data_IF_990242779511
#
_entry.id   IF_990242779511
#
_cell.length_a   1.000
_cell.length_b   1.000
_cell.length_c   1.000
_cell.angle_alpha   90.00
_cell.angle_beta   90.00
_cell.angle_gamma   90.00
#
_symmetry.space_group_name_H-M   'P 1'
#
loop_
_entity.id
_entity.type
_entity.pdbx_description
1 polymer ?
#
# COMPACT_ATOMS: atom_id res chain seq x y z
N UNK A 1 23.60 -3.20 -3.85
CA UNK A 1 22.38 -2.89 -3.43
C UNK A 1 22.08 -3.61 -2.48
N UNK A 2 21.64 -2.89 -1.34
CA UNK A 2 21.29 -3.56 0.06
C UNK A 2 20.55 -4.86 -0.13
N UNK A 3 20.70 -6.19 0.48
CA UNK A 3 20.57 -7.41 0.65
C UNK A 3 18.51 -7.08 1.16
N UNK A 4 18.01 -6.07 1.63
CA UNK A 4 16.49 -5.51 2.26
C UNK A 4 15.56 -6.15 1.45
N UNK A 5 14.68 -6.43 2.02
CA UNK A 5 13.08 -7.14 1.80
C UNK A 5 12.71 -6.65 0.76
N UNK A 6 12.64 -4.83 0.51
CA UNK A 6 11.65 -4.14 -0.49
C UNK A 6 12.94 -3.40 -1.50
N UNK A 7 14.06 -3.66 -1.92
CA UNK A 7 15.39 -3.90 -2.39
C UNK A 7 15.24 -5.01 -3.26
N UNK A 8 14.91 -5.73 -2.90
CA UNK A 8 14.56 -7.36 -4.01
C UNK A 8 14.60 -6.97 -5.10
N UNK A 9 14.92 -7.39 -6.31
CA UNK A 9 14.89 -6.74 -7.72
C UNK A 9 13.66 -7.64 -8.04
N UNK A 10 13.23 -9.07 -7.81
CA UNK A 10 11.95 -9.40 -7.83
C UNK A 10 10.50 -8.67 -6.98
N UNK A 11 10.54 -7.66 -6.27
CA UNK A 11 9.94 -6.90 -5.73
C UNK A 11 9.68 -5.85 -5.79
N UNK A 12 10.81 -5.36 -6.42
CA UNK A 12 10.40 -4.27 -7.52
C UNK A 12 10.17 -4.03 -8.06
N UNK A 13 9.96 -5.54 -9.36
CA UNK A 13 9.39 -5.73 -10.23
C UNK A 13 7.64 -6.00 -10.45
N UNK A 14 7.89 -6.55 -9.71
CA UNK A 14 6.44 -6.85 -9.23
C UNK A 14 5.31 -5.20 -8.29
N UNK A 15 6.29 -4.45 -7.69
CA UNK A 15 5.49 -3.68 -7.25
C UNK A 15 5.08 -2.70 -8.49
N UNK A 16 5.79 -2.42 -9.56
CA UNK A 16 5.32 -1.41 -10.72
C UNK A 16 4.12 -1.69 -11.41
N UNK A 17 3.02 -2.81 -11.24
CA UNK A 17 1.74 -3.14 -11.23
C UNK A 17 0.96 -2.34 -10.04
N UNK A 18 1.05 -2.24 -9.28
CA UNK A 18 0.47 -1.47 -7.90
C UNK A 18 0.79 0.18 -7.86
N UNK A 19 -0.40 0.68 -7.44
CA UNK A 19 0.21 2.06 -6.65
C UNK A 19 0.23 1.97 -5.48
N UNK A 20 0.79 2.53 -4.86
CA UNK A 20 1.35 2.71 -3.22
C UNK A 20 0.53 4.25 -2.61
N UNK A 21 -0.07 3.88 -1.98
CA UNK A 21 -1.36 4.69 -1.04
C UNK A 21 -0.88 5.15 0.32
N UNK A 22 -0.29 6.18 0.33
CA UNK A 22 -0.19 6.87 1.59
C UNK A 22 -1.20 7.25 2.69
N UNK A 23 -1.85 7.43 3.32
CA UNK A 23 -2.89 7.86 4.30
C UNK A 23 -2.17 8.85 5.03
N UNK A 24 -3.27 9.98 5.32
CA UNK A 24 -3.20 10.71 6.08
C UNK A 24 -3.35 10.54 7.53
N UNK A 25 -2.33 9.97 8.38
CA UNK A 25 -3.39 9.14 9.63
C UNK A 25 -3.78 9.91 10.63
N UNK A 26 -2.78 11.32 10.67
CA UNK A 26 -2.87 12.55 12.07
C UNK A 26 -3.38 13.53 11.03
N UNK A 27 -3.30 14.26 9.73
CA UNK A 27 -3.88 15.16 9.44
C UNK A 27 -5.32 14.57 8.73
N UNK A 28 -5.69 13.93 8.65
CA UNK A 28 -7.12 13.69 8.26
C UNK A 28 -8.04 12.68 9.05
N UNK A 29 -9.15 12.87 9.37
CA UNK A 29 -9.45 12.06 10.52
C UNK A 29 -10.35 10.94 9.87
N UNK A 30 -10.86 11.07 8.53
CA UNK A 30 -11.49 9.60 7.80
C UNK A 30 -10.58 8.90 6.94
N UNK A 31 -9.35 9.48 7.16
CA UNK A 31 -7.96 8.56 6.54
C UNK A 31 -8.17 7.52 7.93
N UNK A 32 -7.46 8.48 9.16
CA UNK A 32 -7.17 7.39 10.32
C UNK A 32 -8.35 6.66 10.72
N UNK A 33 -9.43 7.16 10.40
CA UNK A 33 -10.60 6.06 10.86
C UNK A 33 -10.51 5.04 10.05
N UNK A 34 -10.33 4.94 8.71
CA UNK A 34 -10.07 3.67 7.39
C UNK A 34 -8.86 3.12 7.90
N UNK A 35 -7.67 3.84 8.35
CA UNK A 35 -6.81 3.11 8.78
C UNK A 35 -6.65 2.15 10.34
N UNK A 36 -8.01 2.51 11.00
CA UNK A 36 -8.05 1.71 12.43
C UNK A 36 -8.60 0.48 12.34
N UNK A 37 -9.57 0.19 10.58
CA UNK A 37 -9.87 -0.69 10.27
C UNK A 37 -8.76 -2.49 10.09
N UNK A 38 -7.83 -1.63 9.23
CA UNK A 38 -6.63 -2.25 8.96
C UNK A 38 -6.00 -3.12 10.40
N UNK A 39 -5.23 -2.08 11.40
CA UNK A 39 -4.59 -2.83 12.48
C UNK A 39 -5.01 -1.59 13.39
N UNK A 40 -5.35 -2.03 14.66
CA UNK A 40 -5.10 -1.45 15.61
C UNK A 40 -4.17 -2.22 16.62
N UNK A 41 -3.52 -0.50 17.11
CA UNK A 41 -2.25 -1.38 18.19
C UNK A 41 -3.29 -1.93 19.58
N UNK A 42 -2.72 -2.24 20.74
CA UNK A 42 -3.52 -2.46 22.28
C UNK A 42 -4.37 -1.38 22.48
N UNK A 43 -3.84 -0.11 22.13
CA UNK A 43 -4.86 1.13 22.96
C UNK A 43 -6.17 1.13 22.37
N UNK A 44 -6.33 0.61 21.08
CA UNK A 44 -7.03 1.03 20.34
C UNK A 44 -6.98 1.84 18.91
N UNK A 45 -5.75 2.32 18.72
CA UNK A 45 -5.62 3.74 17.94
C UNK A 45 -4.86 3.22 17.08
N UNK A 46 -4.47 3.57 16.00
CA UNK A 46 -4.17 3.53 14.49
C UNK A 46 -2.60 3.06 14.78
N UNK A 47 -2.08 1.96 14.19
CA UNK A 47 -0.54 2.17 14.51
C UNK A 47 0.31 2.36 13.15
N UNK A 48 1.38 3.61 13.77
CA UNK A 48 2.44 4.29 12.99
C UNK A 48 2.88 3.56 12.07
N UNK A 49 3.09 2.14 11.47
CA UNK A 49 3.35 1.51 10.38
C UNK A 49 2.09 0.20 10.48
N UNK A 50 1.34 0.32 8.49
CA UNK A 50 0.78 -0.70 8.38
C UNK A 50 1.11 -0.95 7.12
N UNK A 51 0.95 -2.51 6.45
CA UNK A 51 0.98 -3.03 5.49
C UNK A 51 0.07 -3.79 4.93
N UNK A 52 -0.64 -3.58 4.00
CA UNK A 52 -1.78 -3.92 3.27
C UNK A 52 -2.22 -4.27 2.19
N UNK A 53 -2.53 -5.01 0.84
CA UNK A 53 -2.67 -5.18 -0.50
C UNK A 53 -4.36 -5.17 -0.64
N UNK A 54 -4.74 -3.47 -0.83
CA UNK A 54 -6.35 -3.48 -1.71
C UNK A 54 -6.76 -4.07 -3.01
N UNK A 55 -7.69 -4.36 -3.07
CA UNK A 55 -8.41 -4.56 -4.62
C UNK A 55 -7.89 -2.91 -4.80
N UNK A 56 -8.84 -2.68 -6.67
CA UNK A 56 -8.43 -1.71 -7.23
C UNK A 56 -9.81 -0.69 -6.85
N UNK A 57 -10.69 -1.10 -6.32
CA UNK A 57 -11.21 -0.72 -5.81
C UNK A 57 -11.79 -0.08 -4.31
N UNK A 58 -10.75 -0.26 -3.93
CA UNK A 58 -10.46 -0.27 -1.95
C UNK A 58 -11.26 -0.68 -1.02
N UNK A 59 -12.25 -1.66 -1.45
CA UNK A 59 -13.36 -2.36 -0.50
C UNK A 59 -12.70 -3.48 0.17
N UNK A 60 -11.68 -3.97 -0.99
CA UNK A 60 -11.44 -5.55 -0.04
C UNK A 60 -9.99 -5.37 -0.22
N UNK A 61 -9.31 -6.18 1.16
CA UNK A 61 -8.35 -6.63 1.28
C UNK A 61 -7.52 -7.97 0.60
N UNK A 62 -6.51 -7.73 -0.02
CA UNK A 62 -5.87 -8.88 -0.89
C UNK A 62 -4.76 -9.63 -0.23
N UNK A 63 -4.43 -9.11 1.04
CA UNK A 63 -3.16 -9.34 1.93
C UNK A 63 -3.98 -9.27 3.40
N UNK A 64 -3.57 -10.02 4.18
CA UNK A 64 -3.35 -9.44 5.62
C UNK A 64 -2.59 -8.06 5.78
N UNK A 65 -3.83 -7.44 7.03
CA UNK A 65 -2.88 -6.35 7.22
C UNK A 65 -1.85 -6.34 8.60
N UNK A 66 -0.98 -6.12 8.58
CA UNK A 66 -0.06 -6.17 9.41
C UNK A 66 1.01 -4.47 9.51
N UNK A 67 2.54 -4.57 10.74
CA UNK A 67 3.01 -3.33 10.72
C UNK A 67 4.21 -3.36 9.43
N UNK A 68 4.57 -4.40 8.78
CA UNK A 68 5.18 -4.38 7.49
C UNK A 68 4.81 -6.08 6.70
N UNK A 69 5.80 -6.11 5.54
CA UNK A 69 5.62 -7.33 4.22
C UNK A 69 6.40 -8.40 4.68
N UNK A 70 7.63 -8.17 5.68
CA UNK A 70 8.13 -9.22 6.28
C UNK A 70 6.84 -10.33 7.73
N UNK A 71 6.25 -9.23 7.80
CA UNK A 71 4.64 -10.43 8.77
C UNK A 71 4.09 -10.85 8.07
N UNK A 72 3.56 -10.51 6.61
CA UNK A 72 2.89 -10.95 5.78
C UNK A 72 3.17 -12.13 5.18
N UNK A 73 4.01 -11.78 4.43
CA UNK A 73 5.18 -12.66 3.51
C UNK A 73 6.19 -13.46 3.81
N UNK A 74 7.00 -12.93 4.86
CA UNK A 74 7.86 -13.94 5.34
C UNK A 74 9.12 -13.45 5.02
N UNK A 75 9.48 -13.79 3.50
CA UNK A 75 10.83 -13.02 2.75
C UNK A 75 10.29 -12.82 1.20
N UNK A 76 11.21 -11.89 0.44
CA UNK A 76 11.20 -11.10 -0.36
C UNK A 76 10.32 -11.74 -2.01
N UNK A 77 10.50 -13.36 -1.90
CA UNK A 77 10.15 -14.02 -3.12
C UNK A 77 8.89 -14.05 -3.03
N UNK A 78 8.13 -14.72 -1.70
CA UNK A 78 6.91 -15.00 -1.25
C UNK A 78 6.31 -13.98 -1.68
N UNK A 79 6.68 -12.61 -1.42
CA UNK A 79 5.84 -11.07 -1.76
C UNK A 79 6.03 -11.08 -3.02
N UNK A 80 7.37 -11.24 -3.97
CA UNK A 80 6.84 -11.32 -5.43
C UNK A 80 5.97 -12.02 -5.98
N UNK A 81 6.17 -13.21 -5.93
CA UNK A 81 4.90 -14.10 -6.07
C UNK A 81 3.72 -14.01 -5.75
N UNK A 82 3.20 -13.47 -4.17
CA UNK A 82 1.82 -12.97 -4.46
C UNK A 82 1.69 -11.91 -4.92
N UNK A 83 2.10 -10.57 -5.08
CA UNK A 83 1.86 -9.20 -5.97
C UNK A 83 1.70 -9.97 -7.66
N UNK A 84 2.81 -10.97 -7.87
CA UNK A 84 1.90 -11.42 -9.25
C UNK A 84 0.97 -11.94 -9.54
N UNK A 85 0.19 -12.73 -8.38
CA UNK A 85 -0.55 -13.89 -8.68
C UNK A 85 -1.84 -12.75 -7.94
N UNK A 86 -1.95 -11.57 -7.65
CA UNK A 86 -2.72 -10.72 -7.19
C UNK A 86 -2.85 -10.04 -8.55
N UNK A 87 -1.56 -9.40 -9.09
CA UNK A 87 -1.96 -8.62 -10.36
C UNK A 87 -2.42 -9.59 -11.58
N UNK A 88 -2.11 -10.78 -11.81
CA UNK A 88 -3.37 -11.57 -12.83
C UNK A 88 -4.84 -11.51 -12.37
N UNK A 89 -4.80 -11.21 -11.45
CA UNK A 89 -6.75 -11.39 -10.98
C UNK A 89 -7.25 -9.47 -11.46
N UNK A 90 -6.51 -8.75 -11.52
CA UNK A 90 -6.79 -7.75 -11.81
C UNK A 90 -6.06 -7.24 -12.71
N UNK A 91 -6.40 -7.56 -14.69
CA UNK A 91 -5.54 -6.72 -15.56
C UNK A 91 -5.86 -5.57 -15.74
N UNK A 92 -5.05 -5.17 -15.62
CA UNK A 92 -5.49 -2.97 -16.47
C UNK A 92 -5.74 -3.27 -17.77
N UNK A 93 -6.61 -2.40 -17.59
CA UNK A 93 -7.97 -2.17 -18.55
C UNK A 93 -7.08 -0.64 -19.43
N UNK A 94 -6.81 -1.66 -20.53
CA UNK A 94 -5.72 -0.16 -21.36
C UNK A 94 -6.31 1.26 -21.91
N UNK A 95 -7.43 0.67 -21.57
CA UNK A 95 -8.18 2.71 -21.53
C UNK A 95 -8.32 3.24 -20.48
N UNK A 96 -8.06 2.73 -18.90
CA UNK A 96 -7.86 3.89 -17.92
C UNK A 96 -6.49 3.80 -17.44
N UNK A 97 -5.44 3.43 -18.24
CA UNK A 97 -4.02 4.01 -17.66
C UNK A 97 -3.73 5.08 -18.07
N UNK A 98 -4.34 5.62 -19.19
CA UNK A 98 -4.09 7.10 -19.87
C UNK A 98 -4.54 8.32 -18.91
N UNK A 99 -5.87 7.44 -17.98
CA UNK A 99 -6.69 8.41 -17.32
C UNK A 99 -6.05 8.87 -15.48
N UNK A 100 -5.12 8.11 -15.22
CA UNK A 100 -4.46 8.41 -14.14
C UNK A 100 -3.28 9.32 -14.35
N UNK A 101 -3.97 10.65 -13.84
CA UNK A 101 -3.10 12.13 -13.94
C UNK A 101 -4.14 12.54 -12.75
N UNK A 102 -4.56 12.13 -11.62
CA UNK A 102 -4.69 12.50 -10.20
C UNK A 102 -3.77 12.39 -9.54
N UNK A 103 -2.61 12.35 -9.40
CA UNK A 103 -1.54 12.35 -8.09
C UNK A 103 -2.59 11.81 -7.10
N UNK A 104 -2.18 11.50 -6.00
CA UNK A 104 -2.95 11.66 -4.91
C UNK A 104 -3.04 12.75 -3.91
N UNK A 105 -4.51 13.26 -3.97
CA UNK A 105 -4.26 14.53 -3.51
C UNK A 105 -4.34 15.03 -2.43
N UNK A 106 -3.71 15.39 -1.61
CA UNK A 106 -3.02 16.00 -0.13
C UNK A 106 -3.95 17.58 -0.45
N UNK A 107 -4.15 17.79 0.60
CA UNK A 107 -5.30 19.01 0.71
C UNK A 107 -4.73 20.14 0.66
N UNK A 108 -3.13 20.27 0.32
CA UNK A 108 -2.47 21.43 0.19
C UNK A 108 -0.69 21.04 0.01
N UNK A 109 -0.23 21.98 -0.06
CA UNK A 109 1.62 21.44 -0.43
C UNK A 109 2.15 21.47 0.61
N UNK A 110 1.95 22.32 1.96
CA UNK A 110 2.63 22.09 3.07
C UNK A 110 2.67 20.68 3.56
N UNK A 111 1.05 20.49 3.44
CA UNK A 111 1.19 18.62 3.92
C UNK A 111 1.80 17.89 3.34
N UNK A 112 1.73 18.13 1.89
CA UNK A 112 2.36 17.20 0.81
C UNK A 112 4.02 17.20 1.48
N UNK A 113 4.43 18.47 1.36
CA UNK A 113 6.01 18.29 1.89
C UNK A 113 6.34 17.70 3.39
N UNK A 114 5.66 18.09 4.48
CA UNK A 114 5.64 17.06 5.69
C UNK A 114 5.38 15.45 5.48
N UNK A 115 5.39 15.33 4.65
CA UNK A 115 4.69 13.63 4.15
C UNK A 115 5.81 13.15 3.00
N UNK A 116 6.55 14.33 2.68
CA UNK A 116 7.46 13.42 1.54
C UNK A 116 9.06 12.75 2.35
#
# INVERSE_FOLDING_TARGET
MDKSFLSDPDVIAASRKFVCIRLLSYENKEEAAFLKTFNVGRSGDAENTVFCILSPDAKQRLSRASRGTGQVYGNPKNMAEGMTKIALQYPSVASEAEKIFAVPYVADLRLALNVA
#
